data_IF_892052214718
#
_entry.id   IF_892052214718
#
_cell.length_a   1.000
_cell.length_b   1.000
_cell.length_c   1.000
_cell.angle_alpha   90.00
_cell.angle_beta   90.00
_cell.angle_gamma   90.00
#
_symmetry.space_group_name_H-M   'P 1'
#
loop_
_entity.id
_entity.type
_entity.pdbx_description
1 polymer ?
#
# COMPACT_ATOMS: atom_id res chain seq x y z
N UNK A 1 -22.18 -36.94 6.63
CA UNK A 1 -22.76 -35.73 6.78
C UNK A 1 -21.66 -35.08 7.38
N UNK A 2 -20.33 -34.50 6.37
CA UNK A 2 -19.13 -34.05 6.87
C UNK A 2 -19.49 -33.00 6.21
N UNK A 3 -19.10 -31.69 6.80
CA UNK A 3 -19.00 -30.49 6.22
C UNK A 3 -19.33 -29.18 7.55
N UNK A 4 -19.91 -29.11 8.52
CA UNK A 4 -19.71 -28.33 9.43
C UNK A 4 -18.81 -27.69 10.46
N UNK A 5 -17.61 -29.32 10.78
CA UNK A 5 -16.62 -28.67 11.80
C UNK A 5 -15.64 -28.01 10.84
N UNK A 6 -15.19 -28.13 9.94
CA UNK A 6 -13.94 -27.38 9.45
C UNK A 6 -14.30 -26.01 8.62
N UNK A 7 -15.47 -25.44 8.58
CA UNK A 7 -16.13 -24.15 8.10
C UNK A 7 -16.14 -23.48 9.30
N UNK A 8 -16.76 -24.06 10.70
CA UNK A 8 -16.40 -23.38 11.98
C UNK A 8 -14.65 -22.72 12.33
N UNK A 9 -13.91 -23.63 12.55
CA UNK A 9 -12.15 -24.19 12.33
C UNK A 9 -11.97 -22.82 11.51
N UNK A 10 -11.90 -22.88 10.14
CA UNK A 10 -11.72 -22.08 8.86
C UNK A 10 -11.74 -20.31 10.04
N UNK A 11 -13.44 -19.47 9.72
CA UNK A 11 -13.69 -18.85 10.43
C UNK A 11 -12.94 -18.34 11.36
N UNK A 12 -13.14 -19.37 12.86
CA UNK A 12 -11.97 -19.35 14.07
C UNK A 12 -10.61 -18.54 13.94
N UNK A 13 -9.72 -19.42 13.13
CA UNK A 13 -8.89 -19.26 12.31
C UNK A 13 -8.32 -18.01 11.85
N UNK A 14 -9.19 -17.80 10.95
CA UNK A 14 -9.47 -16.48 10.01
C UNK A 14 -9.40 -15.39 11.36
N UNK A 15 -10.20 -15.23 12.06
CA UNK A 15 -10.29 -14.46 13.42
C UNK A 15 -9.30 -14.22 14.22
N UNK A 16 -8.89 -15.45 14.98
CA UNK A 16 -7.75 -15.50 15.50
C UNK A 16 -6.47 -14.98 14.82
N UNK A 17 -6.41 -14.83 13.78
CA UNK A 17 -5.31 -14.23 13.16
C UNK A 17 -5.33 -12.51 12.86
N UNK A 18 -6.52 -12.33 12.53
CA UNK A 18 -6.96 -10.75 12.96
C UNK A 18 -7.02 -10.24 14.06
N UNK A 19 -7.14 -10.89 15.29
CA UNK A 19 -6.98 -10.64 16.63
C UNK A 19 -5.54 -10.39 17.28
N UNK A 20 -4.43 -11.45 16.58
CA UNK A 20 -3.46 -11.70 17.33
C UNK A 20 -2.46 -11.09 17.16
N UNK A 21 -2.61 -9.97 16.49
CA UNK A 21 -1.00 -9.08 15.81
C UNK A 21 -1.17 -7.45 16.30
N UNK A 22 -1.28 -7.60 17.63
CA UNK A 22 -0.68 -6.52 18.03
C UNK A 22 -1.97 -5.61 18.91
N UNK A 23 -3.03 -5.94 18.88
CA UNK A 23 -4.07 -5.97 19.48
C UNK A 23 -4.97 -4.45 19.26
N UNK A 24 -4.93 -4.46 17.51
CA UNK A 24 -5.53 -3.61 16.80
C UNK A 24 -6.94 -4.27 16.20
N UNK A 25 -7.81 -3.97 16.11
CA UNK A 25 -8.80 -4.36 14.88
C UNK A 25 -8.58 -3.78 13.83
N UNK A 26 -7.85 -4.12 12.61
CA UNK A 26 -7.44 -3.81 11.61
C UNK A 26 -8.03 -4.56 10.15
N UNK A 27 -8.61 -3.83 9.72
CA UNK A 27 -9.23 -4.91 8.18
C UNK A 27 -8.23 -4.41 6.81
N UNK A 28 -7.16 -4.44 6.98
CA UNK A 28 -6.16 -4.08 5.52
C UNK A 28 -7.22 -3.74 4.17
N UNK A 29 -7.04 -3.11 3.45
CA UNK A 29 -7.96 -2.99 1.60
C UNK A 29 -6.83 -2.23 0.92
N UNK A 30 -7.10 -3.24 -0.47
CA UNK A 30 -6.38 -2.46 -1.40
C UNK A 30 -6.84 -1.54 -2.34
N UNK A 31 -6.30 -0.84 -2.25
CA UNK A 31 -6.54 0.54 -3.15
C UNK A 31 -6.01 0.81 -4.51
N UNK A 32 -6.38 0.32 -5.33
CA UNK A 32 -6.63 0.33 -6.89
C UNK A 32 -6.37 1.55 -7.84
N UNK A 33 -5.45 2.07 -8.07
CA UNK A 33 -5.64 2.53 -9.30
C UNK A 33 -5.31 1.91 -10.79
N UNK A 34 -6.01 3.00 -11.34
CA UNK A 34 -5.56 2.97 -12.79
C UNK A 34 -4.16 3.23 -13.61
N UNK A 35 -4.24 2.05 -14.81
CA UNK A 35 -2.49 2.61 -15.19
C UNK A 35 -2.40 3.47 -15.89
N UNK A 36 -1.53 4.42 -15.57
CA UNK A 36 -0.75 5.64 -16.05
C UNK A 36 -0.06 5.21 -17.60
N UNK A 37 -0.68 5.82 -18.80
CA UNK A 37 0.45 5.94 -19.56
C UNK A 37 1.50 6.73 -19.74
N UNK A 38 3.16 6.79 -19.85
CA UNK A 38 4.05 7.83 -19.50
C UNK A 38 4.01 9.01 -18.76
N UNK A 39 3.68 8.05 -17.56
CA UNK A 39 3.46 9.15 -16.33
C UNK A 39 4.55 10.37 -16.42
N UNK A 40 4.66 11.81 -15.72
CA UNK A 40 5.44 12.48 -15.62
C UNK A 40 6.16 12.24 -14.34
N UNK A 41 7.72 12.99 -14.50
CA UNK A 41 8.35 12.99 -12.90
C UNK A 41 7.38 13.54 -11.77
N UNK A 42 7.44 12.88 -10.92
CA UNK A 42 6.53 13.59 -9.66
C UNK A 42 5.21 12.89 -9.97
N UNK A 43 4.64 12.53 -10.67
CA UNK A 43 3.31 11.94 -10.94
C UNK A 43 3.00 10.79 -10.05
N UNK A 44 1.75 11.44 -9.28
CA UNK A 44 1.37 10.43 -8.40
C UNK A 44 0.47 9.46 -9.11
N UNK A 45 1.18 8.20 -8.83
CA UNK A 45 -0.17 7.08 -9.26
C UNK A 45 -0.79 6.33 -8.91
N UNK A 46 -0.98 6.28 -7.30
CA UNK A 46 -2.36 6.26 -6.51
C UNK A 46 -2.04 6.90 -4.49
N UNK A 47 -3.28 7.10 -4.81
CA UNK A 47 -3.40 8.03 -3.42
C UNK A 47 -4.62 7.44 -2.53
N UNK A 48 -4.09 7.37 -1.24
CA UNK A 48 -5.41 7.51 -0.21
C UNK A 48 -4.82 8.09 0.35
N UNK A 49 -6.30 9.18 1.08
CA UNK A 49 -6.69 10.01 2.08
C UNK A 49 -6.78 8.98 3.09
N UNK A 50 -6.10 9.63 4.42
CA UNK A 50 -6.00 9.21 5.87
C UNK A 50 -7.56 10.23 6.93
N UNK A 51 -8.35 9.45 7.05
CA UNK A 51 -9.44 9.81 7.55
C UNK A 51 -9.00 11.13 8.85
N UNK A 52 -9.85 11.92 8.93
CA UNK A 52 -9.68 13.11 9.98
C UNK A 52 -9.77 12.77 11.22
N UNK A 53 -8.33 12.63 12.14
CA UNK A 53 -8.97 11.95 13.25
C UNK A 53 -8.68 10.19 13.07
N UNK A 54 -7.84 9.77 12.50
CA UNK A 54 -7.75 8.70 12.34
C UNK A 54 -5.81 8.66 11.94
N UNK A 55 -5.32 7.38 11.99
CA UNK A 55 -3.57 6.94 11.89
C UNK A 55 -4.22 5.72 10.83
N UNK A 56 -3.33 6.23 9.65
CA UNK A 56 -3.03 5.43 8.70
C UNK A 56 -1.73 4.12 8.85
N UNK A 57 -2.25 3.20 8.00
CA UNK A 57 -1.17 2.18 7.91
C UNK A 57 -0.90 1.55 6.60
N UNK A 58 0.24 1.54 6.48
CA UNK A 58 0.56 0.46 5.07
C UNK A 58 1.20 -0.67 5.12
N UNK A 59 0.33 -1.79 4.82
CA UNK A 59 0.49 -3.07 4.88
C UNK A 59 1.15 -3.91 3.58
N UNK A 60 0.97 -2.77 2.19
CA UNK A 60 1.52 -3.38 1.43
C UNK A 60 1.50 -2.37 0.05
N UNK A 61 2.20 -3.01 -1.05
CA UNK A 61 1.84 -2.14 -2.41
C UNK A 61 2.39 -3.22 -3.40
N UNK A 62 1.89 -2.46 -4.51
CA UNK A 62 1.74 -3.16 -6.08
C UNK A 62 2.50 -2.03 -6.86
N UNK A 63 3.43 -2.48 -7.74
CA UNK A 63 3.77 -1.62 -8.81
C UNK A 63 4.22 -2.31 -9.96
N UNK A 64 3.94 -2.25 -11.29
CA UNK A 64 3.73 -2.62 -12.11
C UNK A 64 4.55 -1.02 -13.02
N UNK A 65 5.39 -1.86 -13.94
CA UNK A 65 6.58 -0.50 -14.72
C UNK A 65 6.68 -1.28 -16.13
N UNK A 66 7.05 -0.54 -16.66
CA UNK A 66 7.28 -1.30 -18.75
C UNK A 66 9.11 -1.02 -18.92
N UNK A 67 9.31 -0.21 -17.93
CA UNK A 67 11.02 0.02 -17.60
C UNK A 67 11.98 0.46 -16.47
N UNK A 68 12.92 0.54 -16.34
CA UNK A 68 13.58 0.72 -15.28
C UNK A 68 13.45 1.94 -14.82
N UNK A 69 12.85 2.27 -13.69
CA UNK A 69 12.77 3.55 -12.90
C UNK A 69 12.73 3.45 -11.41
N UNK A 70 12.66 4.46 -10.95
CA UNK A 70 12.18 4.57 -9.33
C UNK A 70 11.00 5.33 -8.95
N UNK A 71 10.42 4.54 -7.41
CA UNK A 71 8.95 5.03 -7.02
C UNK A 71 9.25 5.68 -5.71
N UNK A 72 8.21 6.32 -5.39
CA UNK A 72 8.25 7.07 -3.80
C UNK A 72 6.85 6.53 -3.14
N UNK A 73 7.33 5.78 -2.08
CA UNK A 73 6.27 5.27 -1.64
C UNK A 73 5.46 6.36 -0.24
N UNK A 74 5.08 7.24 -0.35
CA UNK A 74 5.18 8.40 0.59
C UNK A 74 4.19 8.78 1.96
N UNK A 75 4.29 8.66 2.52
CA UNK A 75 3.25 9.60 3.50
C UNK A 75 3.74 10.72 4.58
N UNK A 76 2.74 11.33 5.43
CA UNK A 76 3.24 12.46 6.59
C UNK A 76 2.77 11.92 8.00
N UNK A 77 3.93 12.03 8.89
CA UNK A 77 3.94 11.89 10.00
C UNK A 77 4.34 12.69 11.24
N UNK A 78 3.29 13.02 12.01
CA UNK A 78 3.92 14.29 12.94
C UNK A 78 4.35 15.24 12.04
N UNK A 79 3.71 15.71 10.99
CA UNK A 79 3.58 16.79 10.05
C UNK A 79 5.20 16.77 9.38
N UNK A 80 5.89 15.36 9.68
CA UNK A 80 6.77 15.91 8.42
C UNK A 80 6.91 14.87 7.40
N UNK A 81 7.23 14.89 6.43
CA UNK A 81 7.14 14.08 4.95
C UNK A 81 8.01 12.56 5.69
N UNK A 82 7.96 11.51 4.82
CA UNK A 82 8.60 10.10 5.05
C UNK A 82 8.19 9.52 3.57
N UNK A 83 9.14 8.75 3.53
CA UNK A 83 9.25 8.10 2.20
C UNK A 83 10.08 6.83 2.10
N UNK A 84 9.80 5.88 1.59
CA UNK A 84 10.62 4.40 1.30
C UNK A 84 10.39 4.39 -0.71
N UNK A 85 11.91 4.35 -0.77
CA UNK A 85 12.29 4.47 -2.17
C UNK A 85 12.15 2.30 -3.12
N UNK A 86 11.44 2.64 -3.82
CA UNK A 86 11.20 1.19 -4.90
C UNK A 86 11.92 1.29 -6.11
N UNK A 87 12.90 0.57 -6.34
CA UNK A 87 13.91 0.59 -7.64
C UNK A 87 13.44 -0.41 -8.55
N UNK A 88 13.38 -0.16 -9.68
CA UNK A 88 12.95 -1.12 -10.49
C UNK A 88 14.65 -1.00 -11.80
N UNK A 89 15.01 -2.07 -11.85
CA UNK A 89 16.54 -2.24 -12.94
C UNK A 89 16.30 -2.13 -14.35
N UNK A 90 14.61 -2.42 -14.64
CA UNK A 90 14.09 -2.59 -15.65
C UNK A 90 12.71 -2.95 -15.81
N UNK A 91 12.18 -3.11 -17.14
CA UNK A 91 10.42 -3.88 -16.62
C UNK A 91 10.33 -5.00 -15.75
N UNK A 92 9.02 -4.50 -15.00
CA UNK A 92 8.50 -5.47 -13.73
C UNK A 92 7.75 -5.40 -13.13
N UNK A 93 7.16 -6.35 -12.54
CA UNK A 93 6.26 -6.23 -11.47
C UNK A 93 7.14 -6.54 -9.75
N UNK A 94 6.52 -5.73 -9.16
CA UNK A 94 6.62 -6.39 -7.53
C UNK A 94 5.51 -5.96 -6.88
N UNK A 95 5.24 -7.07 -5.84
CA UNK A 95 4.23 -6.80 -4.55
C UNK A 95 5.40 -7.43 -3.31
N UNK A 96 4.59 -6.44 -2.35
CA UNK A 96 5.18 -6.34 -1.42
C UNK A 96 3.50 -6.07 -0.19
N UNK A 97 3.49 -7.51 1.04
CA UNK A 97 2.61 -7.22 1.82
C UNK A 97 3.19 -7.79 3.01
N UNK A 98 3.18 -6.83 4.11
CA UNK A 98 4.02 -7.45 5.76
C UNK A 98 2.96 -7.29 6.31
N UNK A 99 2.53 -8.43 7.26
CA UNK A 99 1.57 -8.15 8.28
C UNK A 99 2.25 -7.39 9.53
N UNK A 100 3.11 -6.41 9.81
CA UNK A 100 3.62 -4.93 10.35
C UNK A 100 3.90 -4.10 9.32
N UNK A 101 2.74 -2.98 9.59
CA UNK A 101 2.63 -1.89 8.57
C UNK A 101 4.07 -1.49 8.44
N UNK A 102 4.43 -1.40 7.29
CA UNK A 102 6.20 -0.69 6.36
C UNK A 102 6.06 0.60 6.41
N UNK A 103 5.13 1.22 7.53
CA UNK A 103 5.27 2.80 8.08
C UNK A 103 4.97 2.81 9.47
N UNK A 104 5.24 1.43 10.01
CA UNK A 104 4.74 0.93 11.66
C UNK A 104 6.26 2.11 12.32
N UNK A 105 5.37 2.55 13.86
CA UNK A 105 6.13 3.79 14.59
C UNK A 105 6.24 4.94 13.98
N UNK A 106 5.45 4.92 12.78
CA UNK A 106 5.74 6.68 11.74
C UNK A 106 4.65 6.71 11.09
N UNK A 107 3.43 6.42 11.40
CA UNK A 107 2.10 6.09 10.97
C UNK A 107 1.89 7.36 10.38
N UNK A 108 0.58 7.38 9.57
CA UNK A 108 0.05 8.75 8.46
C UNK A 108 -0.97 8.91 9.43
N UNK A 109 -0.57 10.63 9.31
CA UNK A 109 -1.31 11.38 10.05
C UNK A 109 -2.52 11.39 9.46
N UNK A 110 -4.00 12.01 10.11
CA UNK A 110 -5.35 11.53 9.63
C UNK A 110 -5.55 13.32 8.90
N UNK A 111 -5.86 13.13 8.08
CA UNK A 111 -6.13 14.04 7.17
C UNK A 111 -5.42 14.41 6.01
N UNK A 112 -4.17 13.61 6.32
CA UNK A 112 -3.02 13.57 5.20
C UNK A 112 -3.12 12.64 4.38
N UNK A 113 -2.05 12.14 3.00
CA UNK A 113 -2.26 11.38 1.74
C UNK A 113 -1.31 10.25 1.85
N UNK A 114 -1.28 9.00 1.65
CA UNK A 114 -0.49 8.14 1.21
C UNK A 114 -0.68 7.95 -0.17
N UNK A 115 0.96 7.88 -1.15
CA UNK A 115 0.86 7.67 -2.14
C UNK A 115 2.41 6.81 -2.89
N UNK A 116 1.79 6.34 -3.45
CA UNK A 116 3.18 6.06 -4.73
C UNK A 116 3.19 7.37 -5.84
N UNK A 117 4.43 7.23 -6.05
CA UNK A 117 4.96 8.63 -7.16
C UNK A 117 6.02 8.21 -7.67
N UNK A 118 5.84 8.32 -9.01
CA UNK A 118 6.51 8.63 -9.93
C UNK A 118 8.01 9.12 -9.62
N UNK A 119 9.00 8.49 -10.15
CA UNK A 119 10.54 9.47 -9.34
C UNK A 119 10.93 10.27 -10.87
N UNK A 120 10.88 9.24 -11.64
CA UNK A 120 11.38 9.64 -12.94
C UNK A 120 10.28 9.97 -14.21
N UNK A 121 10.62 10.85 -15.41
CA UNK A 121 9.58 10.58 -16.41
C UNK A 121 9.55 9.58 -17.31
N UNK A 122 8.79 8.72 -17.21
CA UNK A 122 8.36 7.43 -18.10
C UNK A 122 8.82 7.98 -20.04
N UNK A 123 9.31 6.77 -20.30
CA UNK A 123 9.31 6.89 -21.85
C UNK A 123 7.99 7.18 -22.59
N UNK A 124 7.80 7.60 -23.87
CA UNK A 124 6.67 7.43 -24.16
C UNK A 124 5.70 5.85 -24.51
N UNK A 125 4.82 5.66 -24.22
CA UNK A 125 4.18 4.48 -24.46
C UNK A 125 4.41 3.91 -23.42
N UNK A 126 4.94 4.17 -22.14
CA UNK A 126 5.29 3.01 -20.97
C UNK A 126 4.04 3.14 -19.96
N UNK A 127 3.63 1.87 -19.49
CA UNK A 127 2.40 1.57 -18.49
C UNK A 127 3.20 1.48 -17.57
N UNK A 128 2.33 2.05 -16.43
CA UNK A 128 2.39 2.01 -14.90
C UNK A 128 1.34 1.58 -14.02
N UNK A 129 1.15 1.01 -13.23
CA UNK A 129 0.24 0.79 -12.62
C UNK A 129 0.73 0.84 -10.85
N UNK A 130 0.43 1.73 -9.83
CA UNK A 130 0.52 1.66 -8.83
C UNK A 130 -0.43 1.13 -7.49
N UNK A 131 -0.68 -0.23 -6.85
CA UNK A 131 -2.07 -0.03 -5.71
C UNK A 131 -1.45 0.03 -4.31
N UNK A 132 -2.10 0.21 -3.37
CA UNK A 132 -1.46 0.01 -1.99
C UNK A 132 -2.41 -0.56 -1.24
N UNK A 133 -1.92 -1.38 -0.25
CA UNK A 133 -2.42 -2.19 0.57
C UNK A 133 -2.77 -1.30 2.34
N UNK A 134 -3.98 -0.92 2.65
CA UNK A 134 -4.08 0.01 3.61
C UNK A 134 -4.70 -0.30 4.80
N UNK A 135 -4.79 -0.06 5.88
CA UNK A 135 -5.82 0.11 6.92
C UNK A 135 -5.56 1.44 7.78
N UNK A 136 -6.81 1.56 8.67
CA UNK A 136 -6.80 2.83 9.81
C UNK A 136 -7.22 2.49 10.65
N UNK A 137 -6.55 3.25 12.08
CA UNK A 137 -7.37 3.11 13.31
C UNK A 137 -7.95 4.49 14.09
#
# INVERSE_FOLDING_TARGET
>A
MAGKGHALARHEILQSLVTQRWGRDVSPEWVHADEQTAPGAGTVLVTKAVTAGKTGYIYGFFIACQEANDFLLNWTSGGDAYSKRIVFGGSGTTEAVDPIALNEELPADGGSNITITNVNAAAALMVYQANLLYAEV
#
